data_IF_327913303651
#
_entry.id   IF_327913303651
#
_cell.length_a   1.000
_cell.length_b   1.000
_cell.length_c   1.000
_cell.angle_alpha   90.00
_cell.angle_beta   90.00
_cell.angle_gamma   90.00
#
_symmetry.space_group_name_H-M   'P 1'
#
loop_
_entity.id
_entity.type
_entity.pdbx_description
1 polymer ?
#
# COMPACT_ATOMS: atom_id res chain seq x y z
N UNK A 1 50.60 26.22 7.52
CA UNK A 1 50.55 24.80 6.85
C UNK A 1 50.78 23.57 7.92
N UNK A 2 49.70 22.82 8.43
CA UNK A 2 48.44 22.09 7.68
C UNK A 2 47.58 22.04 8.49
N UNK A 3 46.69 22.60 7.60
CA UNK A 3 44.87 22.04 8.10
C UNK A 3 44.61 20.53 7.66
N UNK A 4 44.63 20.33 9.28
CA UNK A 4 44.00 18.75 9.42
C UNK A 4 43.09 18.21 8.75
N UNK A 5 43.39 17.78 7.44
CA UNK A 5 42.67 16.89 6.58
C UNK A 5 41.65 16.05 7.00
N UNK A 6 41.63 15.39 7.99
CA UNK A 6 40.86 13.94 8.48
C UNK A 6 39.22 14.24 9.13
N UNK A 7 38.69 15.52 8.72
CA UNK A 7 37.52 15.50 9.21
C UNK A 7 36.34 15.32 7.80
N UNK A 8 36.47 14.79 7.21
CA UNK A 8 35.75 15.18 5.98
C UNK A 8 35.00 13.75 5.42
N UNK A 9 35.26 12.70 5.92
CA UNK A 9 35.30 11.07 5.09
C UNK A 9 33.84 10.30 6.32
N UNK A 10 33.14 11.41 7.14
CA UNK A 10 32.42 10.24 8.16
C UNK A 10 31.05 10.27 7.95
N UNK A 11 30.35 11.26 6.73
CA UNK A 11 28.97 11.44 6.72
C UNK A 11 28.32 10.48 5.59
N UNK A 12 29.17 9.58 4.71
CA UNK A 12 29.00 9.00 3.26
C UNK A 12 28.23 7.45 4.00
N UNK A 13 27.60 7.56 5.03
CA UNK A 13 26.41 6.18 5.44
C UNK A 13 25.03 6.84 5.33
N UNK A 14 24.88 7.83 5.03
CA UNK A 14 23.36 8.29 5.44
C UNK A 14 22.39 8.36 3.90
N UNK A 15 22.54 7.41 3.19
CA UNK A 15 21.69 6.89 1.89
C UNK A 15 21.32 5.54 1.93
N UNK A 16 20.39 5.33 2.93
CA UNK A 16 19.55 3.97 2.84
C UNK A 16 18.57 3.78 1.54
N UNK A 17 18.96 2.97 0.83
CA UNK A 17 18.61 3.37 -0.36
C UNK A 17 17.41 3.04 -0.10
N UNK A 18 16.52 3.98 -0.51
CA UNK A 18 14.66 4.00 -0.33
C UNK A 18 14.25 2.66 -1.91
N UNK A 19 14.36 1.83 -1.22
CA UNK A 19 13.62 0.78 -1.95
C UNK A 19 12.47 0.57 -0.79
N UNK A 20 11.52 1.81 -0.61
CA UNK A 20 11.15 2.18 0.38
C UNK A 20 9.40 1.82 -0.77
N UNK A 21 9.12 0.86 -1.16
CA UNK A 21 8.15 0.83 -2.34
C UNK A 21 7.20 1.95 -2.40
N UNK A 22 7.83 2.55 -3.92
CA UNK A 22 7.66 3.49 -4.68
C UNK A 22 6.18 3.86 -4.92
N UNK A 23 5.18 4.33 -4.82
CA UNK A 23 4.19 3.85 -6.05
C UNK A 23 4.57 4.21 -7.40
N UNK A 24 4.68 2.99 -8.23
CA UNK A 24 4.79 4.02 -9.15
C UNK A 24 4.21 5.05 -10.39
N UNK A 25 5.05 6.07 -10.42
CA UNK A 25 4.28 7.60 -10.76
C UNK A 25 3.67 7.59 -12.24
N UNK A 26 2.78 6.44 -12.15
CA UNK A 26 1.92 6.97 -13.64
C UNK A 26 1.03 7.64 -13.33
N UNK A 27 0.51 8.48 -12.29
CA UNK A 27 -0.58 9.74 -11.91
C UNK A 27 -1.55 8.67 -10.87
N UNK A 28 -2.45 9.05 -10.91
CA UNK A 28 -3.60 8.52 -10.55
C UNK A 28 -4.34 6.81 -11.19
N UNK A 29 -3.73 6.65 -12.12
CA UNK A 29 -3.63 5.19 -12.61
C UNK A 29 -3.43 4.00 -11.96
N UNK A 30 -2.57 3.54 -11.65
CA UNK A 30 -1.80 2.33 -10.48
C UNK A 30 -2.73 2.66 -9.65
N UNK A 31 -3.11 3.39 -8.83
CA UNK A 31 -4.42 3.86 -7.86
C UNK A 31 -5.83 3.40 -7.80
N UNK A 32 -5.97 3.71 -8.79
CA UNK A 32 -7.38 3.21 -9.46
C UNK A 32 -7.43 1.66 -9.86
N UNK A 33 -6.35 0.84 -9.83
CA UNK A 33 -6.04 -0.57 -10.46
C UNK A 33 -6.05 -1.41 -8.90
N UNK A 34 -5.55 -0.95 -7.88
CA UNK A 34 -5.55 -1.65 -6.96
C UNK A 34 -6.88 -1.46 -6.36
N UNK A 35 -7.44 -0.26 -6.08
CA UNK A 35 -9.13 -0.76 -5.59
C UNK A 35 -10.13 -1.49 -6.25
N UNK A 36 -10.00 -1.29 -7.99
CA UNK A 36 -10.18 -1.95 -8.58
C UNK A 36 -10.25 -3.26 -8.43
N UNK A 37 -9.23 -3.92 -8.27
CA UNK A 37 -9.03 -5.23 -8.08
C UNK A 37 -10.09 -5.79 -7.23
N UNK A 38 -9.89 -4.95 -5.75
CA UNK A 38 -10.44 -5.67 -4.74
C UNK A 38 -12.39 -5.30 -4.76
N UNK A 39 -12.25 -4.33 -5.37
CA UNK A 39 -13.74 -4.22 -5.70
C UNK A 39 -14.36 -5.55 -6.51
N UNK A 40 -13.64 -5.76 -7.37
CA UNK A 40 -14.33 -6.92 -8.18
C UNK A 40 -13.52 -8.17 -7.65
N UNK A 41 -13.19 -8.47 -6.86
CA UNK A 41 -13.49 -9.43 -5.71
C UNK A 41 -14.76 -9.79 -5.08
N UNK A 42 -14.66 -11.96 -5.24
CA UNK A 42 -15.75 -12.36 -5.25
C UNK A 42 -16.42 -12.51 -4.07
N UNK A 43 -15.68 -12.05 -3.18
CA UNK A 43 -15.57 -11.85 -1.45
C UNK A 43 -16.32 -10.65 -1.28
N UNK A 44 -16.17 -9.56 -1.71
CA UNK A 44 -16.09 -8.04 -1.70
C UNK A 44 -17.79 -8.13 -2.02
N UNK A 45 -17.56 -8.64 -3.51
CA UNK A 45 -19.11 -8.50 -4.14
C UNK A 45 -20.28 -8.91 -3.03
N UNK A 46 -19.83 -10.16 -2.60
CA UNK A 46 -20.51 -10.64 -2.26
C UNK A 46 -20.78 -10.06 -0.33
N UNK A 47 -20.04 -9.57 0.17
CA UNK A 47 -19.89 -9.18 1.26
C UNK A 47 -20.85 -7.26 0.71
N UNK A 48 -20.61 -6.82 -0.18
CA UNK A 48 -21.32 -5.39 -0.45
C UNK A 48 -22.94 -5.80 -0.57
N UNK A 49 -23.38 -6.90 -1.24
CA UNK A 49 -24.97 -7.12 -1.41
C UNK A 49 -25.21 -8.07 0.13
N UNK A 50 -24.83 -7.67 0.80
CA UNK A 50 -25.25 -7.94 2.39
C UNK A 50 -25.27 -7.13 3.16
N UNK A 51 -24.47 -5.29 2.42
CA UNK A 51 -24.98 -4.40 3.29
C UNK A 51 -26.49 -4.10 3.84
N UNK A 52 -26.65 -3.45 4.41
CA UNK A 52 -28.04 -2.28 4.71
C UNK A 52 -28.52 -1.52 3.28
N UNK A 53 -29.62 -1.65 3.16
CA UNK A 53 -30.32 -0.68 2.28
C UNK A 53 -29.84 0.82 2.29
N UNK A 54 -29.29 2.06 1.49
CA UNK A 54 -28.98 3.00 1.30
C UNK A 54 -27.06 2.87 2.00
N UNK A 55 -26.68 1.83 2.68
CA UNK A 55 -25.02 1.61 2.71
C UNK A 55 -24.18 1.29 2.21
N UNK A 56 -23.32 2.71 2.01
CA UNK A 56 -22.55 2.09 0.44
C UNK A 56 -21.12 1.61 1.15
N UNK A 57 -20.17 0.14 0.09
CA UNK A 57 -19.28 0.76 0.37
C UNK A 57 -18.11 1.95 0.28
N UNK A 58 -16.85 2.02 0.94
CA UNK A 58 -15.66 2.80 0.82
C UNK A 58 -14.68 2.21 0.49
N UNK A 59 -13.68 2.41 -0.20
CA UNK A 59 -12.54 1.91 -0.53
C UNK A 59 -11.41 3.04 -0.18
N UNK A 60 -10.43 2.92 0.69
CA UNK A 60 -9.77 3.44 1.32
C UNK A 60 -8.36 2.63 0.99
N UNK A 61 -8.04 3.41 0.00
CA UNK A 61 -6.08 3.13 -0.50
C UNK A 61 -5.01 3.90 0.44
N UNK A 62 -4.44 2.94 1.03
CA UNK A 62 -3.03 3.12 2.23
C UNK A 62 -1.89 3.32 0.90
N UNK A 63 -1.42 4.68 0.43
CA UNK A 63 -0.55 5.03 -0.06
C UNK A 63 0.71 5.25 0.67
N UNK A 64 0.70 5.56 1.43
CA UNK A 64 1.87 5.60 2.93
C UNK A 64 2.37 4.28 3.70
N UNK A 65 1.81 3.60 3.89
CA UNK A 65 1.77 2.86 4.42
C UNK A 65 2.20 0.99 3.85
N UNK A 66 2.83 0.90 2.53
CA UNK A 66 3.15 -0.16 1.59
C UNK A 66 3.38 -1.68 3.10
N UNK A 67 3.40 -2.67 3.04
CA UNK A 67 3.87 -3.23 3.43
C UNK A 67 5.34 -4.15 2.23
N UNK A 68 6.19 -4.64 2.83
CA UNK A 68 7.04 -5.29 2.04
C UNK A 68 7.37 -6.96 2.42
N UNK A 69 6.64 -8.04 1.61
CA UNK A 69 6.29 -9.28 1.76
C UNK A 69 6.98 -9.97 0.98
N UNK A 70 7.91 -11.16 1.21
CA UNK A 70 8.81 -11.73 0.55
C UNK A 70 9.74 -10.94 -0.92
N UNK A 71 10.08 -9.61 -0.46
CA UNK A 71 10.87 -8.98 -1.16
C UNK A 71 9.83 -7.86 -1.71
N UNK A 72 8.61 -8.26 -2.05
CA UNK A 72 7.69 -7.55 -2.97
C UNK A 72 6.69 -6.49 -1.85
N UNK A 73 6.48 -5.68 -2.61
CA UNK A 73 5.68 -4.12 -1.90
C UNK A 73 4.20 -4.44 -2.00
N UNK A 74 3.39 -4.39 -1.24
CA UNK A 74 2.01 -4.50 -1.61
C UNK A 74 1.46 -3.44 -0.87
N UNK A 75 0.16 -2.92 -1.18
CA UNK A 75 -0.21 -1.37 -0.46
C UNK A 75 -1.88 -2.36 0.09
N UNK A 76 -2.15 -1.17 1.07
CA UNK A 76 -2.78 -1.35 1.80
C UNK A 76 -4.38 -0.80 1.36
N UNK A 77 -5.67 -1.76 0.93
CA UNK A 77 -6.72 -1.34 0.24
C UNK A 77 -7.55 -1.87 1.69
N UNK A 78 -8.30 -0.60 2.15
CA UNK A 78 -9.20 -0.69 3.23
C UNK A 78 -10.62 -0.94 2.62
N UNK A 79 -11.55 -1.91 2.99
CA UNK A 79 -12.90 -2.13 2.80
C UNK A 79 -14.05 -1.33 3.71
N UNK A 80 -14.15 -0.47 3.62
CA UNK A 80 -14.85 0.13 4.90
C UNK A 80 -16.64 0.22 4.73
N UNK A 81 -17.79 0.41 5.32
CA UNK A 81 -19.01 0.55 5.11
C UNK A 81 -19.68 1.60 6.57
N UNK A 82 -20.32 2.38 6.43
CA UNK A 82 -20.80 3.35 7.59
C UNK A 82 -19.56 3.49 8.64
N UNK A 83 -18.77 3.85 7.85
CA UNK A 83 -17.39 4.34 9.28
C UNK A 83 -16.71 3.25 9.26
N UNK A 84 -17.10 1.52 9.34
CA UNK A 84 -16.65 0.57 9.89
C UNK A 84 -15.25 -0.33 9.23
N UNK A 85 -14.57 -1.25 9.28
CA UNK A 85 -14.00 -1.56 8.53
C UNK A 85 -13.87 -3.10 8.48
N UNK A 86 -14.36 -3.47 7.79
CA UNK A 86 -14.66 -4.65 7.20
C UNK A 86 -13.38 -5.52 7.10
N UNK A 87 -12.41 -5.23 6.18
CA UNK A 87 -11.45 -6.23 5.59
C UNK A 87 -10.23 -5.28 4.94
N UNK A 88 -9.56 -5.57 5.41
CA UNK A 88 -7.79 -5.06 4.64
C UNK A 88 -7.27 -5.90 3.52
N UNK A 89 -7.33 -5.25 2.51
CA UNK A 89 -6.47 -6.15 1.56
C UNK A 89 -5.30 -5.62 0.83
N UNK A 90 -4.37 -6.46 1.23
CA UNK A 90 -2.69 -6.52 0.11
C UNK A 90 -2.90 -6.74 -0.66
N UNK A 91 -2.68 -5.51 -1.95
CA UNK A 91 -2.11 -5.33 -3.17
C UNK A 91 -1.36 -4.75 -3.57
N UNK A 92 -0.45 -5.92 -4.63
CA UNK A 92 0.74 -5.19 -5.52
C UNK A 92 0.73 -4.01 -6.08
N UNK A 93 1.95 -3.54 -6.26
CA UNK A 93 1.74 -1.93 -7.59
C UNK A 93 0.77 -2.35 -8.90
N UNK A 94 0.96 -3.45 -9.39
CA UNK A 94 0.21 -3.89 -10.75
C UNK A 94 -0.92 -4.43 -10.67
N UNK A 95 -1.47 -4.74 -9.69
CA UNK A 95 -3.10 -5.50 -9.33
C UNK A 95 -3.10 -6.39 -9.44
N UNK A 96 -1.75 -7.04 -9.60
CA UNK A 96 -2.18 -8.84 -9.88
C UNK A 96 -1.97 -9.53 -8.67
N UNK A 97 -1.29 -9.22 -7.85
CA UNK A 97 -1.37 -9.78 -6.71
C UNK A 97 -2.16 -9.23 -5.21
N UNK A 98 -2.39 -10.32 -4.79
CA UNK A 98 -3.20 -9.99 -3.10
C UNK A 98 -1.87 -11.04 -2.23
N UNK A 99 -1.99 -10.22 -1.28
CA UNK A 99 -1.25 -11.20 -0.04
C UNK A 99 -2.29 -11.06 1.67
N UNK A 100 -2.57 -11.84 2.05
CA UNK A 100 -2.69 -11.91 3.50
C UNK A 100 -1.74 -10.60 4.17
N UNK A 101 -3.37 -10.44 5.20
CA UNK A 101 -2.47 -9.36 5.98
C UNK A 101 -1.55 -9.75 7.14
N UNK A 102 -0.24 -9.52 7.03
CA UNK A 102 1.13 -10.31 7.92
C UNK A 102 0.30 -9.97 9.31
N UNK A 103 -0.17 -11.20 9.97
CA UNK A 103 -0.22 -11.19 11.31
C UNK A 103 0.82 -10.79 12.14
N UNK A 104 1.18 -9.55 12.83
CA UNK A 104 2.52 -9.74 13.37
C UNK A 104 1.92 -9.69 15.27
#
# INVERSE_FOLDING_TARGET
MRVSRFAVLALLFAAVPALACEVPDDGAAPLRRLITRVKHLPQTGAWQKSLPEGTTAQYVLRVDSPQKIRGRCYWPVEVRAGGELWKRFLVSADGARLAAPSSR
#
